data_IF_837371783746
#
_entry.id   IF_837371783746
#
_cell.length_a   1.000
_cell.length_b   1.000
_cell.length_c   1.000
_cell.angle_alpha   90.00
_cell.angle_beta   90.00
_cell.angle_gamma   90.00
#
_symmetry.space_group_name_H-M   'P 1'
#
loop_
_entity.id
_entity.type
_entity.pdbx_description
1 polymer ?
#
# COMPACT_ATOMS: atom_id res chain seq x y z
N UNK A 1 -27.47 -17.98 -24.89
CA UNK A 1 -28.36 -17.25 -26.21
C UNK A 1 -27.86 -17.80 -27.29
N UNK A 2 -26.80 -17.18 -27.59
CA UNK A 2 -25.84 -17.15 -28.86
C UNK A 2 -25.81 -18.14 -29.38
N UNK A 3 -25.68 -19.56 -28.81
CA UNK A 3 -25.66 -20.37 -29.42
C UNK A 3 -26.78 -21.44 -29.22
N UNK A 4 -27.83 -20.96 -28.52
CA UNK A 4 -28.92 -22.27 -28.60
C UNK A 4 -29.09 -22.72 -30.23
N UNK A 5 -29.81 -23.87 -30.16
CA UNK A 5 -29.92 -24.23 -31.21
C UNK A 5 -28.98 -24.83 -32.48
N UNK A 6 -28.27 -24.41 -31.81
CA UNK A 6 -26.43 -24.68 -32.53
C UNK A 6 -25.61 -26.14 -32.37
N UNK A 7 -25.28 -26.76 -32.90
CA UNK A 7 -24.53 -28.26 -32.18
C UNK A 7 -23.39 -28.02 -31.73
N UNK A 8 -23.73 -26.12 -30.84
CA UNK A 8 -22.07 -26.16 -30.32
C UNK A 8 -22.71 -25.65 -28.65
N UNK A 9 -24.09 -26.01 -28.30
CA UNK A 9 -24.88 -25.67 -27.56
C UNK A 9 -24.37 -26.48 -25.69
N UNK A 10 -23.82 -25.20 -24.63
CA UNK A 10 -23.05 -25.76 -23.80
C UNK A 10 -23.72 -26.98 -22.79
N UNK A 11 -24.91 -26.85 -23.31
CA UNK A 11 -25.97 -28.17 -21.98
C UNK A 11 -26.08 -27.34 -20.70
N UNK A 12 -25.73 -25.73 -20.39
CA UNK A 12 -26.01 -24.90 -19.76
C UNK A 12 -27.60 -24.81 -19.70
N UNK A 13 -28.09 -25.09 -18.06
CA UNK A 13 -29.49 -24.44 -18.07
C UNK A 13 -29.47 -23.23 -17.44
N UNK A 14 -29.66 -22.31 -18.29
CA UNK A 14 -29.83 -20.94 -18.30
C UNK A 14 -31.07 -20.22 -17.24
N UNK A 15 -32.29 -20.84 -16.73
CA UNK A 15 -32.98 -20.70 -15.94
C UNK A 15 -32.30 -20.96 -14.35
N UNK A 16 -31.20 -21.65 -14.42
CA UNK A 16 -30.50 -21.98 -12.75
C UNK A 16 -29.67 -21.38 -12.78
N UNK A 17 -29.13 -20.21 -13.86
CA UNK A 17 -28.24 -19.03 -13.79
C UNK A 17 -28.67 -17.63 -12.70
N UNK A 18 -29.79 -17.82 -12.78
CA UNK A 18 -30.49 -16.59 -12.44
C UNK A 18 -30.24 -16.37 -10.78
N UNK A 19 -30.86 -17.44 -10.02
CA UNK A 19 -30.15 -17.61 -8.64
C UNK A 19 -28.33 -17.34 -7.68
N UNK A 20 -27.86 -17.84 -8.51
CA UNK A 20 -26.96 -17.37 -8.27
C UNK A 20 -26.07 -15.86 -8.94
N UNK A 21 -26.76 -15.79 -9.57
CA UNK A 21 -26.59 -14.21 -9.89
C UNK A 21 -27.34 -12.85 -9.11
N UNK A 22 -28.39 -13.44 -8.42
CA UNK A 22 -29.09 -12.39 -7.73
C UNK A 22 -27.95 -12.52 -6.19
N UNK A 23 -27.56 -13.77 -5.43
CA UNK A 23 -26.41 -13.77 -4.80
C UNK A 23 -25.45 -13.23 -5.16
N UNK A 24 -24.78 -13.01 -5.84
CA UNK A 24 -23.62 -12.63 -6.10
C UNK A 24 -23.65 -11.24 -6.56
N UNK A 25 -24.48 -10.66 -7.06
CA UNK A 25 -25.50 -9.14 -6.77
C UNK A 25 -25.45 -8.36 -5.59
N UNK A 26 -25.89 -9.58 -4.08
CA UNK A 26 -26.21 -9.28 -3.09
C UNK A 26 -24.68 -8.72 -2.32
N UNK A 27 -24.40 -10.04 -2.59
CA UNK A 27 -22.65 -9.99 -2.31
C UNK A 27 -22.06 -8.95 -2.82
N UNK A 28 -22.12 -8.25 -3.89
CA UNK A 28 -20.71 -7.50 -4.34
C UNK A 28 -21.81 -6.24 -4.00
N UNK A 29 -22.81 -5.58 -3.14
CA UNK A 29 -23.75 -4.43 -3.08
C UNK A 29 -22.87 -3.72 -2.44
N UNK A 30 -21.98 -4.22 -1.43
CA UNK A 30 -20.57 -3.64 -0.44
C UNK A 30 -19.53 -3.23 -1.07
N UNK A 31 -19.27 -3.41 -2.51
CA UNK A 31 -18.24 -3.19 -3.02
C UNK A 31 -18.11 -2.10 -4.02
N UNK A 32 -17.16 -1.52 -4.33
CA UNK A 32 -16.94 -0.68 -5.38
C UNK A 32 -16.23 -1.25 -6.26
N UNK A 33 -16.86 -1.28 -7.52
CA UNK A 33 -16.63 -1.83 -8.75
C UNK A 33 -15.76 -0.87 -9.62
N UNK A 34 -14.87 -0.56 -9.88
CA UNK A 34 -13.73 0.58 -10.70
C UNK A 34 -14.45 0.54 -12.07
N UNK A 35 -14.89 1.84 -12.68
CA UNK A 35 -15.78 1.81 -13.82
C UNK A 35 -15.00 1.63 -15.03
N UNK A 36 -13.51 1.66 -15.08
CA UNK A 36 -12.98 0.93 -16.29
C UNK A 36 -12.99 -0.50 -16.39
N UNK A 37 -13.39 -1.12 -15.26
CA UNK A 37 -13.80 -2.89 -14.95
C UNK A 37 -14.43 -3.35 -15.77
N UNK A 38 -15.58 -2.22 -15.97
CA UNK A 38 -17.11 -2.60 -16.55
C UNK A 38 -17.06 -1.95 -17.54
N UNK A 39 -16.13 -1.28 -18.53
CA UNK A 39 -16.19 -0.55 -19.86
C UNK A 39 -15.22 -1.33 -20.88
N UNK A 40 -15.39 -1.33 -22.26
CA UNK A 40 -14.65 -2.01 -23.19
C UNK A 40 -13.49 -0.66 -23.56
N UNK A 41 -12.15 -1.02 -23.39
CA UNK A 41 -11.03 0.23 -23.97
C UNK A 41 -10.00 -0.53 -25.31
N UNK A 42 -10.61 0.05 -26.19
CA UNK A 42 -9.45 -0.31 -27.70
C UNK A 42 -7.83 -0.14 -27.16
N UNK A 43 -7.94 1.01 -26.29
CA UNK A 43 -6.96 1.51 -25.99
C UNK A 43 -5.64 0.16 -25.21
N UNK A 44 -6.57 -0.92 -24.99
CA UNK A 44 -5.69 -2.05 -24.58
C UNK A 44 -4.36 -2.59 -25.80
N UNK A 45 -4.57 -2.40 -26.75
CA UNK A 45 -3.57 -2.71 -28.14
C UNK A 45 -2.16 -2.46 -27.41
N UNK A 46 -2.79 -1.09 -27.43
CA UNK A 46 -1.36 0.40 -27.23
C UNK A 46 -0.77 0.44 -26.02
N UNK A 47 -1.57 -0.26 -24.45
CA UNK A 47 -1.18 0.08 -23.51
C UNK A 47 -1.74 -1.85 -23.02
N UNK A 48 -0.77 -2.32 -22.87
CA UNK A 48 -1.00 -4.17 -22.44
C UNK A 48 -0.46 -4.18 -20.73
N UNK A 49 -1.49 -3.05 -20.39
CA UNK A 49 -2.37 -3.71 -19.20
C UNK A 49 -3.77 -4.53 -18.75
N UNK A 50 -3.19 -5.66 -18.10
CA UNK A 50 -4.42 -7.00 -17.69
C UNK A 50 -5.02 -6.04 -17.02
N UNK A 51 -6.42 -6.39 -16.88
CA UNK A 51 -7.61 -5.80 -16.17
C UNK A 51 -7.37 -5.54 -14.94
N UNK A 52 -6.55 -6.58 -14.27
CA UNK A 52 -6.19 -6.41 -12.60
C UNK A 52 -5.02 -5.35 -12.63
N UNK A 53 -3.84 -5.47 -13.53
CA UNK A 53 -2.76 -4.30 -13.31
C UNK A 53 -3.57 -2.57 -13.43
N UNK A 54 -4.53 -2.48 -14.65
CA UNK A 54 -5.29 -1.69 -14.95
C UNK A 54 -6.11 -1.30 -13.55
N UNK A 55 -6.91 -1.94 -13.14
CA UNK A 55 -7.99 -1.23 -11.97
C UNK A 55 -6.80 -0.67 -10.98
N UNK A 56 -5.67 -1.66 -10.21
CA UNK A 56 -4.79 -1.27 -9.27
C UNK A 56 -4.09 0.03 -9.45
N UNK A 57 -3.69 -0.07 -10.51
CA UNK A 57 -2.58 1.13 -10.68
C UNK A 57 -3.61 2.89 -11.22
N UNK A 58 -4.72 2.63 -12.02
CA UNK A 58 -5.93 3.51 -11.90
C UNK A 58 -6.25 3.77 -10.47
N UNK A 59 -6.57 2.89 -9.59
CA UNK A 59 -7.15 3.14 -8.45
C UNK A 59 -6.03 3.97 -7.51
N UNK A 60 -4.60 3.44 -7.49
CA UNK A 60 -3.61 3.93 -7.03
C UNK A 60 -3.12 5.15 -7.50
N UNK A 61 -3.65 5.62 -8.99
CA UNK A 61 -3.27 7.49 -9.67
C UNK A 61 -4.62 8.41 -8.81
N UNK A 62 -5.80 7.46 -8.48
CA UNK A 62 -6.93 8.42 -7.99
C UNK A 62 -6.42 8.38 -6.24
N UNK A 63 -6.07 7.19 -5.68
CA UNK A 63 -5.75 7.85 -4.31
C UNK A 63 -4.90 8.99 -3.99
N UNK A 64 -3.96 9.14 -4.88
CA UNK A 64 -2.46 10.38 -5.11
C UNK A 64 -3.31 11.14 -5.84
N UNK A 65 -4.06 11.75 -6.45
CA UNK A 65 -4.37 12.84 -7.41
C UNK A 65 -3.89 12.66 -8.61
N UNK A 66 -3.00 11.53 -9.13
CA UNK A 66 -2.01 11.52 -10.19
C UNK A 66 -2.60 10.89 -11.56
N UNK A 67 -4.18 11.13 -11.68
CA UNK A 67 -5.05 10.99 -12.60
C UNK A 67 -4.67 11.40 -14.03
N UNK A 68 -3.89 12.53 -14.06
CA UNK A 68 -3.95 13.84 -14.97
C UNK A 68 -2.17 13.31 -16.06
N UNK A 69 -1.96 12.12 -14.80
CA UNK A 69 -0.42 11.30 -15.52
C UNK A 69 -0.88 10.17 -16.27
N UNK A 70 -1.64 9.95 -16.05
CA UNK A 70 -2.31 8.40 -17.13
C UNK A 70 -2.10 8.36 -18.13
N UNK A 71 -2.51 9.31 -19.39
CA UNK A 71 -2.14 8.93 -20.91
C UNK A 71 -0.16 9.15 -20.20
N UNK A 72 0.55 10.13 -20.22
CA UNK A 72 1.56 9.60 -20.25
C UNK A 72 2.35 8.78 -19.98
N UNK A 73 1.84 7.88 -18.90
CA UNK A 73 2.05 6.52 -17.78
C UNK A 73 2.26 5.52 -19.33
N UNK A 74 0.74 5.62 -19.69
CA UNK A 74 0.45 4.89 -21.01
C UNK A 74 0.96 4.99 -22.46
N UNK A 75 1.17 6.23 -22.44
CA UNK A 75 2.55 6.69 -23.65
C UNK A 75 3.85 5.66 -23.78
N UNK A 76 4.78 6.07 -22.22
CA UNK A 76 5.81 5.74 -21.83
C UNK A 76 5.69 3.79 -21.34
N UNK A 77 5.02 3.50 -21.27
CA UNK A 77 4.83 2.34 -21.44
C UNK A 77 5.49 1.14 -22.73
N UNK A 78 4.78 1.71 -23.41
CA UNK A 78 5.24 1.30 -24.76
C UNK A 78 6.31 0.95 -24.97
N UNK A 79 7.49 2.32 -25.02
CA UNK A 79 9.10 1.99 -24.92
C UNK A 79 9.69 1.17 -23.51
N UNK A 80 8.94 1.24 -22.37
CA UNK A 80 9.30 0.06 -21.60
C UNK A 80 9.29 -1.35 -21.81
N UNK A 81 7.91 -1.85 -22.45
CA UNK A 81 7.94 -2.69 -22.87
C UNK A 81 8.86 -3.02 -24.07
N UNK A 82 9.32 -2.43 -25.40
CA UNK A 82 10.24 -2.72 -25.98
C UNK A 82 11.58 -2.88 -25.62
N UNK A 83 11.99 -1.53 -24.90
CA UNK A 83 13.40 -1.67 -24.39
C UNK A 83 13.45 -2.83 -22.78
N UNK A 84 12.58 -3.23 -22.78
CA UNK A 84 12.33 -4.19 -21.16
C UNK A 84 12.24 -5.80 -22.00
N UNK A 85 12.57 -5.64 -23.20
CA UNK A 85 12.51 -7.39 -24.11
C UNK A 85 11.39 -8.38 -24.42
N UNK A 86 10.55 -7.23 -24.35
CA UNK A 86 9.01 -7.82 -24.75
C UNK A 86 8.58 -9.29 -23.63
N UNK A 87 8.85 -9.33 -22.40
CA UNK A 87 8.15 -9.91 -21.50
C UNK A 87 6.76 -10.11 -21.51
N UNK A 88 6.11 -10.96 -21.58
CA UNK A 88 4.64 -11.20 -21.41
C UNK A 88 3.93 -10.55 -20.33
N UNK A 89 3.04 -9.08 -20.41
CA UNK A 89 2.58 -8.36 -19.67
C UNK A 89 1.36 -9.67 -18.66
N UNK A 90 1.93 -9.92 -18.31
CA UNK A 90 0.88 -10.62 -16.89
C UNK A 90 1.39 -10.49 -15.59
N UNK A 91 0.95 -10.53 -14.23
CA UNK A 91 1.50 -10.58 -12.91
C UNK A 91 3.09 -11.59 -13.01
N UNK A 92 4.21 -10.92 -12.82
CA UNK A 92 4.29 -9.47 -12.12
C UNK A 92 4.68 -8.79 -13.41
N UNK A 93 5.21 -9.10 -14.42
CA UNK A 93 5.77 -8.31 -15.60
C UNK A 93 5.02 -7.01 -15.82
N UNK A 94 3.83 -7.06 -15.47
CA UNK A 94 2.55 -5.64 -16.36
C UNK A 94 2.78 -4.81 -15.14
N UNK A 95 3.12 -5.03 -13.74
CA UNK A 95 3.61 -4.20 -12.70
C UNK A 95 4.82 -3.74 -13.20
N UNK A 96 5.53 -4.48 -13.31
CA UNK A 96 7.19 -3.96 -13.44
C UNK A 96 7.01 -2.92 -15.05
N UNK A 97 6.55 -3.29 -15.80
CA UNK A 97 6.78 -2.09 -17.38
C UNK A 97 5.66 -0.75 -16.67
N UNK A 98 4.19 -0.91 -15.84
CA UNK A 98 4.08 0.37 -15.15
C UNK A 98 4.58 1.29 -14.40
N UNK A 99 5.41 0.58 -13.69
CA UNK A 99 6.20 1.27 -12.40
C UNK A 99 7.41 2.06 -13.27
N UNK A 100 7.63 1.22 -14.19
CA UNK A 100 9.11 1.78 -15.23
C UNK A 100 8.21 3.17 -15.95
N UNK A 101 7.18 2.65 -16.37
CA UNK A 101 6.57 3.59 -17.07
C UNK A 101 6.41 5.08 -16.11
N UNK A 102 5.86 4.95 -15.14
CA UNK A 102 5.64 5.91 -14.26
C UNK A 102 6.34 6.31 -13.69
N UNK A 103 7.90 5.78 -13.32
CA UNK A 103 9.16 6.34 -12.95
C UNK A 103 9.67 7.30 -13.99
N UNK A 104 9.63 6.85 -15.05
CA UNK A 104 9.72 7.56 -16.51
C UNK A 104 8.95 8.98 -16.57
N UNK A 105 7.56 8.77 -15.84
CA UNK A 105 7.16 10.19 -16.13
C UNK A 105 7.26 11.03 -15.01
N UNK A 106 7.43 10.55 -14.19
CA UNK A 106 6.97 11.39 -12.61
C UNK A 106 9.31 11.83 -12.69
N UNK A 107 10.21 11.19 -12.98
CA UNK A 107 11.43 11.46 -12.68
C UNK A 107 12.55 11.36 -13.45
N UNK A 108 11.46 11.43 -15.14
CA UNK A 108 12.26 11.66 -15.96
C UNK A 108 12.43 10.17 -16.63
N UNK A 109 13.06 10.09 -17.98
CA UNK A 109 13.31 9.02 -18.37
C UNK A 109 14.62 7.79 -17.78
N UNK A 110 14.51 6.80 -17.52
CA UNK A 110 15.62 5.62 -17.39
C UNK A 110 16.05 6.38 -15.95
N UNK A 111 15.66 7.76 -15.22
CA UNK A 111 16.54 7.96 -14.18
C UNK A 111 16.39 7.57 -12.75
N UNK A 112 14.90 6.61 -12.93
CA UNK A 112 14.95 5.67 -11.60
C UNK A 112 14.33 4.52 -12.03
N UNK A 113 15.11 3.17 -11.64
CA UNK A 113 15.17 1.95 -11.91
C UNK A 113 13.84 1.16 -11.04
N UNK A 114 12.61 0.82 -11.57
CA UNK A 114 12.07 0.30 -10.76
C UNK A 114 12.48 -0.98 -10.73
N UNK A 115 12.44 -1.60 -9.24
CA UNK A 115 13.09 -2.72 -8.59
C UNK A 115 12.85 -4.01 -9.82
N UNK A 116 11.81 -4.25 -10.04
CA UNK A 116 10.96 -5.59 -10.59
C UNK A 116 11.36 -5.49 -12.36
N UNK A 117 11.45 -4.16 -12.41
CA UNK A 117 11.61 -4.58 -13.68
C UNK A 117 13.22 -4.48 -13.82
N UNK A 118 13.92 -3.76 -13.24
CA UNK A 118 15.40 -4.44 -13.39
C UNK A 118 15.69 -5.27 -13.29
N UNK A 119 15.89 -6.09 -12.20
CA UNK A 119 15.19 -7.40 -12.08
C UNK A 119 14.84 -8.36 -12.89
N UNK A 120 14.48 -8.35 -13.57
CA UNK A 120 13.57 -8.48 -14.71
C UNK A 120 14.61 -8.05 -16.32
N UNK A 121 14.64 -7.19 -16.54
CA UNK A 121 15.78 -6.98 -17.83
C UNK A 121 17.51 -7.58 -17.34
N UNK A 122 17.24 -7.91 -16.01
CA UNK A 122 18.68 -8.75 -15.76
C UNK A 122 18.88 -9.84 -15.58
N UNK A 123 18.06 -10.39 -16.00
CA UNK A 123 17.67 -12.19 -16.23
C UNK A 123 17.05 -12.98 -14.27
N UNK A 124 16.86 -12.03 -13.66
CA UNK A 124 16.28 -12.53 -12.22
C UNK A 124 15.08 -12.73 -11.99
N UNK A 125 14.25 -12.67 -12.83
CA UNK A 125 12.93 -13.12 -13.48
C UNK A 125 12.73 -14.38 -14.61
N UNK A 126 14.08 -14.82 -14.98
CA UNK A 126 14.31 -15.49 -16.11
C UNK A 126 14.55 -14.44 -17.42
N UNK A 127 14.87 -15.84 -17.96
CA UNK A 127 14.65 -14.76 -19.73
C UNK A 127 13.47 -14.14 -20.48
N UNK A 128 13.91 -13.04 -20.90
CA UNK A 128 12.94 -12.00 -21.54
C UNK A 128 12.78 -12.98 -22.86
N UNK A 129 11.66 -12.89 -23.63
CA UNK A 129 11.38 -13.31 -25.24
C UNK A 129 12.90 -13.15 -26.37
N UNK A 130 12.40 -11.47 -26.25
CA UNK A 130 14.16 -11.35 -26.46
C UNK A 130 15.33 -10.10 -25.94
N UNK A 131 16.38 -9.76 -26.27
CA UNK A 131 17.07 -9.01 -25.53
C UNK A 131 17.08 -7.69 -25.51
N UNK A 132 17.11 -7.58 -24.08
CA UNK A 132 16.80 -6.16 -23.76
C UNK A 132 17.58 -4.89 -24.32
N UNK A 133 16.99 -3.65 -24.10
CA UNK A 133 18.43 -2.50 -24.68
C UNK A 133 19.38 -2.19 -24.40
N UNK A 134 20.50 -2.39 -24.59
CA UNK A 134 21.82 -2.33 -24.07
C UNK A 134 21.82 -1.04 -22.98
N UNK A 135 21.57 -0.39 -23.28
CA UNK A 135 21.92 0.48 -22.13
C UNK A 135 20.76 0.97 -21.25
N UNK A 136 19.24 0.35 -21.44
CA UNK A 136 18.47 0.26 -20.31
C UNK A 136 19.69 -1.26 -19.59
N UNK A 137 20.12 -2.42 -20.18
CA UNK A 137 20.52 -3.36 -19.68
C UNK A 137 21.88 -2.57 -18.43
N UNK A 138 22.26 -1.48 -18.75
CA UNK A 138 23.77 -0.71 -18.13
C UNK A 138 23.04 -0.34 -17.06
N UNK A 139 21.88 0.69 -17.51
CA UNK A 139 21.08 1.50 -16.17
C UNK A 139 21.14 0.99 -15.00
N UNK A 140 19.75 -0.33 -15.14
CA UNK A 140 19.16 -1.20 -14.43
C UNK A 140 20.55 -2.00 -13.46
N UNK A 141 21.97 -2.28 -14.43
CA UNK A 141 23.13 -3.03 -13.59
C UNK A 141 23.43 -2.18 -12.97
N UNK A 142 23.86 -0.69 -12.77
CA UNK A 142 24.33 0.68 -12.01
C UNK A 142 23.34 1.05 -11.01
N UNK A 143 21.97 0.27 -11.34
CA UNK A 143 21.50 1.07 -10.15
C UNK A 143 20.75 0.21 -9.33
N UNK A 144 21.44 -1.35 -9.65
CA UNK A 144 20.78 -2.04 -8.77
C UNK A 144 22.23 -2.89 -8.12
N UNK A 145 23.64 -2.82 -8.79
CA UNK A 145 24.96 -2.92 -8.37
C UNK A 145 25.00 -4.66 -8.96
N UNK A 146 23.71 -4.79 -9.48
CA UNK A 146 23.78 -6.77 -10.25
C UNK A 146 23.80 -6.54 -11.35
N UNK A 147 24.72 -7.87 -11.53
CA UNK A 147 25.46 -8.14 -13.05
C UNK A 147 24.54 -8.54 -13.75
N UNK A 148 24.04 -8.65 -15.16
CA UNK A 148 22.85 -9.23 -15.68
C UNK A 148 23.83 -11.17 -15.43
N UNK A 149 22.41 -11.94 -15.56
CA UNK A 149 22.85 -13.11 -15.24
C UNK A 149 22.02 -14.09 -16.13
N UNK A 150 22.10 -15.54 -16.82
CA UNK A 150 21.16 -16.59 -17.18
C UNK A 150 21.06 -17.94 -16.31
N UNK A 151 21.56 -17.43 -14.87
CA UNK A 151 21.49 -18.46 -13.83
C UNK A 151 19.44 -18.68 -13.63
N UNK A 152 19.41 -20.42 -13.27
CA UNK A 152 18.18 -20.30 -12.97
C UNK A 152 17.47 -19.67 -11.78
N UNK A 153 16.67 -19.27 -12.26
CA UNK A 153 16.07 -18.29 -11.00
C UNK A 153 15.44 -19.13 -9.42
N UNK A 154 15.53 -20.52 -9.71
CA UNK A 154 15.32 -21.42 -8.30
C UNK A 154 16.67 -21.36 -7.82
N UNK A 155 17.80 -21.74 -8.55
CA UNK A 155 18.94 -21.82 -7.84
C UNK A 155 19.72 -20.76 -7.53
N UNK A 156 19.23 -19.69 -7.59
CA UNK A 156 19.61 -18.70 -7.11
C UNK A 156 18.39 -18.25 -5.87
N UNK A 157 17.19 -18.40 -5.77
CA UNK A 157 16.80 -18.34 -4.68
C UNK A 157 16.73 -19.80 -3.61
N UNK A 158 17.66 -20.53 -4.07
CA UNK A 158 18.27 -21.67 -2.79
C UNK A 158 19.10 -21.56 -2.36
N UNK A 159 19.95 -20.42 -2.87
CA UNK A 159 21.43 -19.63 -1.87
C UNK A 159 20.93 -19.09 -1.26
N UNK A 160 19.57 -18.18 -1.75
CA UNK A 160 18.90 -16.47 -0.64
C UNK A 160 18.90 -17.23 0.52
N UNK A 161 19.80 -17.75 2.35
CA UNK A 161 19.46 -17.70 3.41
C UNK A 161 18.11 -17.16 3.30
N UNK A 162 17.88 -15.96 2.95
CA UNK A 162 16.39 -14.96 3.61
C UNK A 162 15.30 -15.57 3.19
N UNK A 163 15.56 -17.02 2.07
CA UNK A 163 14.20 -17.72 1.24
C UNK A 163 14.34 -18.93 1.98
N UNK A 164 13.17 -19.71 1.58
CA UNK A 164 12.90 -21.03 2.22
C UNK A 164 12.37 -21.02 3.35
N UNK A 165 12.26 -22.82 4.20
CA UNK A 165 11.56 -22.94 5.13
C UNK A 165 12.05 -22.21 6.22
N UNK A 166 13.62 -22.61 6.34
CA UNK A 166 14.30 -22.36 7.26
C UNK A 166 13.84 -20.52 7.91
N UNK A 167 14.14 -19.92 6.87
CA UNK A 167 14.16 -18.26 6.68
C UNK A 167 12.40 -18.41 7.61
N UNK A 168 11.19 -18.79 7.05
CA UNK A 168 9.95 -18.62 7.65
C UNK A 168 9.71 -19.02 9.01
N UNK A 169 10.67 -20.23 9.42
CA UNK A 169 10.45 -20.42 10.86
C UNK A 169 10.83 -19.49 12.04
N UNK A 170 12.31 -19.08 11.27
CA UNK A 170 12.87 -18.15 12.50
C UNK A 170 11.91 -16.64 12.60
N UNK A 171 11.38 -16.73 11.11
CA UNK A 171 10.10 -15.47 11.34
C UNK A 171 8.95 -15.54 12.36
N UNK A 172 8.63 -16.92 12.47
CA UNK A 172 7.44 -17.12 12.86
C UNK A 172 7.83 -17.37 14.76
N UNK A 173 8.91 -18.15 14.73
CA UNK A 173 9.93 -17.81 15.80
C UNK A 173 9.87 -16.77 17.02
N UNK A 174 10.34 -15.73 16.11
CA UNK A 174 10.37 -14.36 16.46
C UNK A 174 9.24 -14.01 17.11
N UNK A 175 8.02 -14.22 16.57
CA UNK A 175 6.71 -13.33 17.16
C UNK A 175 6.19 -14.79 18.06
N UNK A 176 6.74 -15.70 18.26
CA UNK A 176 5.88 -16.26 19.07
C UNK A 176 5.03 -17.41 18.69
N UNK A 177 4.78 -17.44 16.83
CA UNK A 177 3.89 -18.16 16.24
C UNK A 177 3.92 -19.57 16.34
N UNK A 178 3.07 -20.32 16.25
CA UNK A 178 3.23 -21.77 16.18
C UNK A 178 3.96 -22.35 14.71
N UNK A 179 4.55 -23.20 14.76
CA UNK A 179 5.18 -23.79 13.81
C UNK A 179 4.25 -24.66 13.01
N UNK A 180 4.16 -24.71 12.34
CA UNK A 180 2.76 -25.63 11.38
C UNK A 180 3.57 -25.26 10.15
N UNK A 181 2.72 -26.27 9.23
CA UNK A 181 2.69 -26.37 7.80
C UNK A 181 2.17 -25.26 6.96
N UNK A 182 0.93 -24.36 7.26
CA UNK A 182 0.42 -23.53 7.10
C UNK A 182 1.19 -22.20 7.30
N UNK A 183 1.32 -22.60 8.70
CA UNK A 183 2.22 -21.05 9.00
C UNK A 183 3.50 -21.01 8.43
N UNK A 184 4.42 -21.94 8.42
CA UNK A 184 5.42 -21.58 7.41
C UNK A 184 5.09 -21.23 5.81
N UNK A 185 4.10 -21.84 5.10
CA UNK A 185 4.01 -21.51 3.66
C UNK A 185 3.21 -20.20 3.99
N UNK A 186 2.56 -19.37 4.90
CA UNK A 186 1.98 -18.26 4.81
C UNK A 186 3.02 -17.00 5.25
N UNK A 187 4.07 -17.44 5.81
CA UNK A 187 5.41 -16.73 6.41
C UNK A 187 7.00 -16.93 4.66
N UNK A 188 6.84 -17.98 4.79
CA UNK A 188 7.44 -18.26 3.22
C UNK A 188 7.26 -17.33 1.71
N UNK A 189 5.03 -17.54 1.40
CA UNK A 189 5.27 -16.84 0.67
C UNK A 189 4.70 -15.59 0.97
N UNK A 190 4.33 -14.99 1.68
CA UNK A 190 3.86 -13.69 2.52
C UNK A 190 4.83 -12.96 3.10
N UNK A 191 5.92 -13.45 3.84
CA UNK A 191 7.05 -12.77 4.44
C UNK A 191 6.07 -12.29 5.52
N UNK A 192 6.55 -11.02 5.33
CA UNK A 192 6.36 -9.95 6.44
C UNK A 192 4.39 -9.53 6.66
N UNK A 193 3.79 -9.66 5.43
CA UNK A 193 2.62 -9.39 5.81
C UNK A 193 1.77 -10.47 5.80
N UNK A 194 2.28 -11.82 5.51
CA UNK A 194 2.18 -13.29 6.13
C UNK A 194 2.07 -12.90 7.53
N UNK A 195 3.16 -12.84 8.46
CA UNK A 195 3.42 -12.87 9.74
C UNK A 195 2.57 -11.49 10.26
N UNK A 196 1.78 -10.60 9.69
CA UNK A 196 1.28 -9.59 9.92
C UNK A 196 -0.46 -10.19 10.01
N UNK A 197 -0.93 -10.62 8.95
CA UNK A 197 -1.68 -11.87 9.08
C UNK A 197 -2.45 -12.77 10.19
N UNK A 198 -1.31 -13.06 10.33
CA UNK A 198 -0.98 -14.43 11.47
C UNK A 198 -0.99 -13.74 12.20
N UNK A 199 -0.57 -12.58 13.15
CA UNK A 199 -0.87 -11.77 13.98
C UNK A 199 -1.69 -11.19 14.62
N UNK A 200 -2.57 -11.26 13.33
CA UNK A 200 -4.09 -10.14 13.34
C UNK A 200 -3.58 -8.66 13.42
N UNK A 201 -2.32 -7.98 13.10
CA UNK A 201 -1.78 -6.80 13.03
C UNK A 201 -2.24 -5.97 11.41
N UNK A 202 -2.35 -7.25 10.42
CA UNK A 202 -2.88 -6.86 9.43
C UNK A 202 -3.89 -5.65 9.26
N UNK A 203 -3.91 -4.53 8.30
CA UNK A 203 -5.04 -3.81 8.00
C UNK A 203 -6.04 -4.51 7.05
N UNK A 204 -7.37 -4.68 7.01
CA UNK A 204 -8.05 -4.50 6.20
C UNK A 204 -7.97 -3.51 4.87
N UNK A 205 -7.36 -4.14 3.76
CA UNK A 205 -7.94 -2.70 2.59
C UNK A 205 -8.40 -3.67 1.71
N UNK A 206 -9.49 -3.67 1.74
CA UNK A 206 -10.92 -3.81 0.82
C UNK A 206 -11.22 -2.41 0.29
N UNK A 207 -11.69 -2.41 -1.02
CA UNK A 207 -12.68 -1.71 -1.71
C UNK A 207 -13.92 -1.72 -1.62
N UNK A 208 -14.41 -1.80 -0.16
CA UNK A 208 -15.76 -1.61 -0.06
C UNK A 208 -16.17 -0.39 -0.18
N UNK A 209 -17.44 -0.10 -0.14
CA UNK A 209 -18.31 1.02 0.09
C UNK A 209 -18.16 2.25 0.77
N UNK A 210 -16.98 1.94 1.58
CA UNK A 210 -16.80 3.10 2.60
C UNK A 210 -17.38 4.50 2.40
N UNK A 211 -18.05 4.74 3.36
CA UNK A 211 -18.27 6.97 3.39
C UNK A 211 -16.51 6.54 3.44
N UNK A 212 -15.93 7.31 3.01
CA UNK A 212 -14.73 7.89 3.48
C UNK A 212 -14.84 9.37 4.16
N UNK A 213 -15.79 9.84 3.94
CA UNK A 213 -15.57 11.24 4.64
C UNK A 213 -16.15 10.67 6.05
N UNK A 214 -16.96 10.05 6.48
CA UNK A 214 -17.91 9.28 7.77
C UNK A 214 -16.54 8.47 8.08
N UNK A 215 -15.65 7.91 7.83
CA UNK A 215 -14.38 7.08 8.73
C UNK A 215 -13.74 8.03 8.77
N UNK A 216 -13.29 8.95 7.95
CA UNK A 216 -12.18 9.90 7.96
C UNK A 216 -12.57 10.52 9.51
N UNK A 217 -13.85 11.15 9.70
CA UNK A 217 -14.53 11.65 10.40
C UNK A 217 -14.40 11.03 12.02
N UNK A 218 -14.94 9.65 12.14
CA UNK A 218 -14.80 8.81 13.12
C UNK A 218 -13.54 9.24 13.76
N UNK A 219 -12.41 8.46 12.41
CA UNK A 219 -10.89 8.38 13.16
C UNK A 219 -10.25 9.26 14.08
N UNK A 220 -10.87 10.80 13.12
CA UNK A 220 -10.69 12.02 14.15
C UNK A 220 -11.48 12.36 15.19
N UNK A 221 -12.34 11.43 15.96
CA UNK A 221 -12.78 11.83 16.79
C UNK A 221 -13.80 12.98 16.51
N UNK A 222 -14.25 13.21 15.40
CA UNK A 222 -15.24 14.21 14.38
C UNK A 222 -16.91 13.44 14.17
N UNK A 223 -17.33 14.12 14.79
CA UNK A 223 -18.77 13.97 14.65
C UNK A 223 -19.54 15.12 14.51
N UNK A 224 -21.11 15.07 13.61
CA UNK A 224 -22.37 15.94 13.92
C UNK A 224 -23.17 15.11 14.57
N UNK A 225 -23.72 15.85 15.68
CA UNK A 225 -24.79 16.03 16.64
C UNK A 225 -25.85 16.49 16.50
N UNK A 226 -27.20 16.15 15.85
CA UNK A 226 -28.28 16.81 15.72
C UNK A 226 -29.27 17.22 16.69
N UNK A 227 -29.45 17.73 18.07
CA UNK A 227 -30.59 17.88 18.80
C UNK A 227 -31.42 18.82 18.58
N UNK A 228 -32.64 18.20 18.05
CA UNK A 228 -33.93 19.36 18.55
C UNK A 228 -34.08 20.21 16.73
N UNK A 229 -33.27 19.21 15.98
CA UNK A 229 -33.01 20.14 14.39
C UNK A 229 -32.18 20.94 14.54
N UNK A 230 -30.93 21.42 15.13
CA UNK A 230 -29.93 21.90 15.16
C UNK A 230 -28.77 21.34 15.33
N UNK A 231 -27.51 21.33 14.49
CA UNK A 231 -26.47 20.39 14.24
C UNK A 231 -25.04 21.12 14.87
N UNK A 232 -24.40 20.30 15.81
CA UNK A 232 -23.21 20.72 16.25
C UNK A 232 -22.20 19.84 16.15
N UNK A 233 -21.16 20.33 15.58
CA UNK A 233 -19.67 19.47 15.24
C UNK A 233 -19.07 19.14 16.34
N UNK A 234 -18.95 18.10 16.57
CA UNK A 234 -18.10 17.55 18.31
C UNK A 234 -16.56 16.85 17.64
N UNK A 235 -15.64 16.98 18.33
CA UNK A 235 -14.60 16.59 18.42
C UNK A 235 -14.08 15.71 19.86
N UNK A 236 -14.15 14.54 19.50
CA UNK A 236 -13.78 13.74 20.66
C UNK A 236 -12.24 13.53 20.86
N UNK A 237 -11.60 14.04 22.15
CA UNK A 237 -9.96 13.65 22.12
C UNK A 237 -10.26 12.71 23.53
N UNK A 238 -8.98 12.71 23.61
CA UNK A 238 -8.60 11.42 25.52
C UNK A 238 -9.19 12.46 26.74
N UNK A 239 -8.58 14.10 26.49
CA UNK A 239 -9.33 14.29 27.68
C UNK A 239 -10.06 15.63 27.33
N UNK A 240 -10.54 15.84 26.27
CA UNK A 240 -11.26 17.06 26.19
C UNK A 240 -12.30 16.81 25.20
N UNK A 241 -13.17 17.26 25.00
CA UNK A 241 -14.69 17.24 23.66
C UNK A 241 -14.59 18.78 22.99
N UNK A 242 -14.13 18.95 21.62
CA UNK A 242 -14.90 20.53 21.34
C UNK A 242 -15.98 19.98 21.00
N UNK A 243 -17.24 21.23 20.76
CA UNK A 243 -18.35 21.10 20.42
C UNK A 243 -18.21 22.56 19.65
N UNK A 244 -18.32 23.05 18.35
CA UNK A 244 -18.28 24.02 17.88
C UNK A 244 -17.18 25.04 18.23
N UNK A 245 -16.32 24.00 18.06
CA UNK A 245 -14.97 25.37 18.67
C UNK A 245 -14.48 25.55 19.76
N UNK A 246 -15.33 25.41 20.53
CA UNK A 246 -15.55 25.20 22.44
C UNK A 246 -15.01 24.02 22.66
N UNK A 247 -13.78 24.47 23.34
CA UNK A 247 -13.37 22.92 24.22
C UNK A 247 -14.00 22.69 25.75
N UNK A 248 -14.13 21.47 25.76
CA UNK A 248 -14.24 20.99 27.07
C UNK A 248 -13.42 20.05 27.70
N UNK A 249 -13.52 20.13 29.01
CA UNK A 249 -12.57 18.69 29.68
C UNK A 249 -13.41 17.30 29.68
N UNK A 250 -13.31 16.30 29.63
CA UNK A 250 -13.59 15.30 28.98
C UNK A 250 -13.28 13.86 30.19
N UNK A 251 -13.92 13.45 30.77
CA UNK A 251 -13.71 12.30 31.38
C UNK A 251 -14.59 10.85 31.36
N UNK A 252 -14.36 9.92 30.94
CA UNK A 252 -14.98 9.04 30.50
C UNK A 252 -14.85 7.59 31.39
N UNK A 253 -16.33 7.71 31.95
CA UNK A 253 -16.69 6.35 32.68
C UNK A 253 -17.16 5.31 32.01
N UNK A 254 -17.50 4.25 32.32
CA UNK A 254 -18.35 3.34 31.89
C UNK A 254 -19.96 3.04 32.37
N UNK A 255 -20.58 3.55 32.07
CA UNK A 255 -22.03 3.20 32.06
C UNK A 255 -22.83 4.82 32.24
N UNK A 256 -23.90 4.90 32.57
CA UNK A 256 -24.89 6.12 33.31
C UNK A 256 -25.19 6.35 34.18
N UNK A 257 -24.01 7.82 35.02
CA UNK A 257 -24.18 7.96 36.36
C UNK A 257 -25.27 9.08 36.66
N UNK A 258 -26.23 8.81 37.27
CA UNK A 258 -27.46 9.31 37.47
C UNK A 258 -27.33 10.29 38.27
N UNK A 259 -26.04 10.13 39.20
CA UNK A 259 -25.75 11.67 40.31
C UNK A 259 -24.93 12.46 39.58
N UNK A 260 -24.10 12.32 38.29
CA UNK A 260 -23.41 13.15 37.55
C UNK A 260 -24.46 14.08 36.99
N UNK A 261 -25.95 13.98 36.73
CA UNK A 261 -26.80 14.27 35.75
C UNK A 261 -27.42 15.79 37.05
N UNK A 262 -27.17 15.73 38.41
CA UNK A 262 -27.74 16.72 39.19
C UNK A 262 -26.40 17.47 39.56
N UNK A 263 -25.34 16.99 39.36
CA UNK A 263 -24.10 17.97 39.73
C UNK A 263 -23.76 19.33 38.89
N UNK A 264 -24.47 18.20 37.40
CA UNK A 264 -23.79 19.32 36.09
C UNK A 264 -24.67 21.03 35.83
N UNK A 265 -25.24 21.55 37.00
CA UNK A 265 -25.87 22.39 36.91
C UNK A 265 -25.33 24.02 37.84
N UNK A 266 -23.84 23.42 38.38
CA UNK A 266 -22.91 24.36 38.84
C UNK A 266 -21.59 24.00 38.21
N UNK A 267 -21.02 25.43 37.99
CA UNK A 267 -19.28 25.73 37.77
C UNK A 267 -19.31 25.08 36.56
N UNK A 268 -18.55 26.58 35.95
CA UNK A 268 -17.85 26.28 34.73
C UNK A 268 -16.54 27.82 35.04
N UNK A 269 -15.59 27.61 34.46
CA UNK A 269 -14.09 28.24 34.43
C UNK A 269 -13.20 27.21 35.36
N UNK A 270 -11.73 27.69 34.73
CA UNK A 270 -11.02 28.09 33.21
C UNK A 270 -9.61 27.38 33.37
N UNK A 271 -8.96 27.36 32.60
CA UNK A 271 -7.61 26.37 32.42
C UNK A 271 -6.65 27.01 31.24
N UNK A 272 -5.46 27.13 31.37
CA UNK A 272 -4.32 27.84 30.30
C UNK A 272 -3.20 27.11 30.08
N UNK A 273 -2.76 27.60 28.50
CA UNK A 273 -2.00 26.39 27.94
C UNK A 273 -0.15 26.57 28.53
N UNK A 274 0.59 25.57 28.15
CA UNK A 274 1.90 25.34 27.90
C UNK A 274 2.99 25.61 26.32
N UNK A 275 3.93 25.61 26.10
CA UNK A 275 4.79 26.32 24.92
C UNK A 275 6.33 25.55 24.67
N UNK A 276 6.44 24.95 23.70
CA UNK A 276 7.67 24.25 23.32
C UNK A 276 9.04 24.94 23.38
N UNK A 277 10.15 23.56 23.08
CA UNK A 277 11.18 24.25 23.35
C UNK A 277 12.18 23.15 21.95
N UNK A 278 13.12 23.86 21.60
CA UNK A 278 14.08 24.15 19.89
C UNK A 278 15.01 22.81 20.02
N UNK A 279 15.49 22.74 18.47
CA UNK A 279 16.00 22.24 17.51
C UNK A 279 17.95 21.67 17.50
N UNK A 280 18.48 20.93 16.83
CA UNK A 280 19.34 20.46 15.66
C UNK A 280 18.79 20.31 14.41
N UNK A 281 19.36 20.43 13.32
CA UNK A 281 19.29 20.68 12.25
C UNK A 281 19.07 18.84 11.74
N UNK A 282 17.98 18.03 11.83
CA UNK A 282 17.17 17.29 11.75
C UNK A 282 16.87 17.23 10.33
N UNK A 283 17.20 16.26 9.48
CA UNK A 283 16.55 15.50 8.20
C UNK A 283 15.58 14.85 8.86
N UNK A 284 14.46 15.24 8.29
CA UNK A 284 13.51 14.10 7.89
C UNK A 284 13.11 13.64 6.93
N UNK A 285 13.03 12.43 7.21
CA UNK A 285 12.37 11.49 6.08
C UNK A 285 11.10 10.97 5.53
N UNK A 286 11.16 11.42 4.56
CA UNK A 286 9.27 11.34 4.33
C UNK A 286 9.01 10.20 3.74
N UNK A 287 7.65 10.07 3.78
CA UNK A 287 7.06 8.75 2.77
C UNK A 287 7.19 9.37 1.11
N UNK A 288 8.44 8.87 0.06
CA UNK A 288 8.43 9.10 -0.92
C UNK A 288 6.99 8.76 -1.95
N UNK A 289 6.31 8.04 -1.20
CA UNK A 289 4.68 7.62 -1.65
C UNK A 289 3.68 6.62 -0.66
N UNK A 290 2.81 7.13 -1.26
CA UNK A 290 1.64 6.82 -0.42
C UNK A 290 2.41 5.01 -0.27
N UNK A 291 1.33 4.02 1.03
CA UNK A 291 2.18 3.01 1.04
C UNK A 291 2.05 2.63 2.33
N UNK A 292 2.03 1.16 2.61
CA UNK A 292 1.82 0.61 4.09
C UNK A 292 3.09 -0.02 4.87
N UNK A 293 3.30 0.42 5.94
CA UNK A 293 4.69 0.12 6.74
C UNK A 293 4.47 -1.49 7.13
N UNK A 294 5.21 -1.99 6.15
CA UNK A 294 5.73 -3.56 6.14
C UNK A 294 6.73 -3.45 7.85
N UNK A 295 7.86 -2.97 7.60
CA UNK A 295 8.54 -3.33 8.74
C UNK A 295 9.77 -1.51 8.54
N UNK A 296 10.04 -1.92 10.05
CA UNK A 296 10.98 -0.86 10.62
C UNK A 296 12.48 -1.50 10.38
N UNK A 297 13.56 -1.06 10.34
CA UNK A 297 14.55 -1.26 10.07
C UNK A 297 15.49 -1.20 10.91
N UNK A 298 14.96 0.17 11.97
CA UNK A 298 16.12 0.97 12.91
C UNK A 298 15.47 1.41 14.16
N UNK A 299 16.04 1.58 15.21
CA UNK A 299 15.32 2.10 16.26
C UNK A 299 15.78 3.47 16.73
N UNK A 300 15.00 4.47 17.37
CA UNK A 300 14.86 5.39 17.92
C UNK A 300 16.72 5.65 18.47
N UNK A 301 17.77 6.59 18.37
CA UNK A 301 18.77 6.50 19.11
C UNK A 301 19.76 5.57 18.11
N UNK A 302 19.55 4.97 17.03
CA UNK A 302 20.43 4.39 16.19
C UNK A 302 21.26 5.19 15.51
N UNK A 303 22.49 4.78 14.84
CA UNK A 303 23.32 5.70 14.07
C UNK A 303 22.97 4.45 12.99
N UNK A 304 23.16 5.34 11.70
CA UNK A 304 22.59 5.06 10.73
C UNK A 304 23.46 5.68 9.52
N UNK A 305 24.13 4.45 8.43
CA UNK A 305 24.55 5.33 7.02
C UNK A 305 23.81 6.04 5.97
N UNK A 306 23.92 6.64 5.07
CA UNK A 306 23.78 7.06 3.72
C UNK A 306 23.78 5.86 3.48
N UNK A 307 22.21 5.88 2.18
CA UNK A 307 21.95 4.54 1.89
C UNK A 307 21.69 3.11 2.43
N UNK A 308 21.50 3.39 3.63
CA UNK A 308 21.32 2.15 4.76
C UNK A 308 19.61 1.95 4.60
N UNK A 309 19.16 0.89 4.67
CA UNK A 309 17.70 0.71 4.36
C UNK A 309 17.15 1.06 5.66
N UNK A 310 16.41 1.84 6.06
CA UNK A 310 15.42 1.94 7.20
C UNK A 310 14.41 1.50 7.57
N UNK A 311 13.46 1.40 6.63
CA UNK A 311 12.13 1.03 6.25
C UNK A 311 12.26 0.12 5.19
N UNK A 312 10.83 -1.10 4.66
CA UNK A 312 10.59 -1.73 3.93
C UNK A 312 8.59 -0.85 3.91
N UNK A 313 8.41 -0.40 3.07
CA UNK A 313 6.77 0.04 2.53
C UNK A 313 6.38 -1.28 1.40
N UNK A 314 5.10 -0.86 1.47
CA UNK A 314 4.18 -1.90 0.47
C UNK A 314 3.51 -0.45 -0.13
N UNK A 315 4.31 -0.85 -1.71
CA UNK A 315 3.33 0.99 -2.44
C UNK A 315 2.93 0.26 -3.68
N UNK A 316 2.64 0.20 -4.56
CA UNK A 316 1.61 -0.51 -5.94
C UNK A 316 2.27 -1.84 -6.11
N UNK A 317 1.41 -2.32 -4.57
CA UNK A 317 1.37 -4.16 -4.34
C UNK A 317 3.18 -4.46 -4.63
N UNK A 318 4.47 -3.92 -4.34
CA UNK A 318 5.66 -4.11 -4.15
C UNK A 318 5.80 -3.56 -2.54
N UNK A 319 6.75 -4.27 -2.59
CA UNK A 319 7.83 -3.84 -1.58
C UNK A 319 9.21 -2.90 -1.53
N UNK A 320 8.95 -1.62 -1.41
CA UNK A 320 9.99 -0.68 -1.41
C UNK A 320 10.57 -0.16 -0.43
N UNK A 321 11.84 -0.53 -0.93
CA UNK A 321 13.02 0.17 0.35
C UNK A 321 13.28 1.38 0.49
N UNK A 322 12.76 1.86 1.95
CA UNK A 322 12.98 2.95 2.21
C UNK A 322 14.74 3.68 2.82
N UNK A 323 15.41 4.31 2.11
CA UNK A 323 16.78 4.67 2.37
C UNK A 323 17.08 5.84 3.44
N UNK A 324 18.14 5.98 4.26
CA UNK A 324 18.65 7.18 4.44
C UNK A 324 19.37 8.28 3.70
N UNK A 325 19.12 9.05 3.59
CA UNK A 325 19.49 10.41 2.66
C UNK A 325 20.88 10.84 3.12
N UNK A 326 21.17 10.80 4.42
CA UNK A 326 22.64 10.65 5.14
C UNK A 326 23.11 10.04 6.04
N UNK A 327 24.01 10.14 6.96
CA UNK A 327 25.09 9.41 7.47
C UNK A 327 24.05 10.65 9.03
N UNK A 328 23.94 10.18 10.50
CA UNK A 328 23.26 10.45 11.49
C UNK A 328 23.12 9.53 12.61
N UNK A 329 22.08 9.74 13.43
CA UNK A 329 21.61 9.17 14.50
C UNK A 329 19.67 9.25 14.30
N UNK A 330 18.78 8.58 14.34
CA UNK A 330 17.72 8.56 14.41
C UNK A 330 16.92 8.55 15.83
N UNK A 331 16.47 10.00 15.39
CA UNK A 331 16.39 10.91 16.87
C UNK A 331 14.79 10.27 17.08
N UNK A 332 14.02 9.83 16.16
CA UNK A 332 11.99 10.22 15.98
C UNK A 332 11.77 9.25 15.07
N UNK A 333 11.03 8.41 15.47
CA UNK A 333 10.31 6.79 14.35
C UNK A 333 8.81 7.57 14.71
N UNK A 334 8.38 8.23 13.38
CA UNK A 334 6.81 8.56 13.75
C UNK A 334 5.62 8.13 13.25
N UNK A 335 6.21 6.67 12.91
CA UNK A 335 5.28 5.31 12.13
C UNK A 335 5.31 4.50 12.91
N UNK A 336 4.31 3.44 12.20
CA UNK A 336 4.17 2.40 13.11
C UNK A 336 4.07 0.91 12.13
N UNK A 337 4.32 -0.20 12.71
CA UNK A 337 4.32 -1.36 11.56
C UNK A 337 2.67 -1.40 11.01
N UNK A 338 2.54 -1.71 10.32
CA UNK A 338 1.00 -1.68 9.48
C UNK A 338 0.52 -0.51 9.47
N UNK A 339 1.39 0.69 9.58
CA UNK A 339 0.71 2.03 9.57
C UNK A 339 0.69 2.78 8.22
N UNK A 340 -0.71 2.98 7.16
CA UNK A 340 -1.23 3.78 5.97
C UNK A 340 -0.25 4.65 6.26
N UNK A 341 0.42 5.57 5.12
CA UNK A 341 0.86 6.60 4.87
C UNK A 341 0.70 7.43 3.78
N UNK A 342 0.73 8.39 3.14
CA UNK A 342 0.38 9.39 2.58
C UNK A 342 1.75 10.21 2.01
N UNK A 343 1.65 10.33 0.10
CA UNK A 343 3.33 11.17 0.23
C UNK A 343 3.71 12.15 1.51
N UNK A 344 5.03 12.57 1.25
CA UNK A 344 5.34 13.67 2.19
C UNK A 344 4.89 13.13 3.54
N UNK A 345 3.98 11.94 3.97
CA UNK A 345 4.26 12.29 5.75
C UNK A 345 5.54 11.49 6.41
N UNK A 346 5.81 12.40 7.27
CA UNK A 346 6.80 12.04 8.34
C UNK A 346 7.26 10.21 8.70
N UNK A 347 8.21 10.07 7.93
CA UNK A 347 8.47 8.31 8.37
C UNK A 347 9.74 8.81 9.70
N UNK A 348 10.37 9.50 10.10
CA UNK A 348 11.27 9.67 10.75
C UNK A 348 12.43 10.23 10.74
N UNK A 349 12.83 10.84 12.00
CA UNK A 349 14.02 11.92 11.75
C UNK A 349 15.89 11.69 12.36
N UNK A 350 16.65 11.75 11.13
CA UNK A 350 17.85 11.69 11.12
C UNK A 350 18.41 13.30 11.65
N UNK A 351 19.25 12.92 12.96
CA UNK A 351 20.03 14.45 13.46
C UNK A 351 21.85 14.11 13.00
#
# INVERSE_FOLDING_TARGET
HALRNTDFDLGIDIKKIREPEAVLQDCMKDYIIPPEAMTVTPEIVFSPLPGGALTANTQMLRDNNLMDKYPAIVEAMAETVAKGGYGTSVTPVSQFYFQQAFNNVMFGPWKKIAEGYGKMVLGYFGKTPVAPDPQVVKACSEAMGLKPTTEKVVDINEKDPKKGVAAAKAMLEKEGLPITDENIFIAASCKEKGILFLTGKSQVNGMYKINREEEAAKKKGEYTVTVNGKAYGVKLGKDNATVNGVSYPLNVGFGIDEKAIEASKAVASDAPAAAAAPSHEAVTVKAPMPGLILRIEVKEGQKVSKNQVVMIMEAMKMENEIFAPCDGVVTKISVSQGQQMQSDDELLVIA
#
